data_IF_586534270144
#
_entry.id   IF_586534270144
#
_cell.length_a   1.000
_cell.length_b   1.000
_cell.length_c   1.000
_cell.angle_alpha   90.00
_cell.angle_beta   90.00
_cell.angle_gamma   90.00
#
_symmetry.space_group_name_H-M   'P 1'
#
loop_
_entity.id
_entity.type
_entity.pdbx_description
1 polymer ?
#
# COMPACT_ATOMS: atom_id res chain seq x y z
N UNK A 1 -22.40 -17.94 0.22
CA UNK A 1 -22.34 -17.42 1.62
C UNK A 1 -20.56 -17.03 1.70
N UNK A 2 -20.80 -15.92 1.90
CA UNK A 2 -19.44 -14.69 1.96
C UNK A 2 -19.01 -15.51 3.86
N UNK A 3 -17.94 -15.86 3.92
CA UNK A 3 -17.51 -16.76 5.38
C UNK A 3 -16.97 -15.27 6.12
N UNK A 4 -17.02 -15.64 7.06
CA UNK A 4 -16.28 -14.47 8.24
C UNK A 4 -15.05 -14.26 7.86
N UNK A 5 -13.94 -15.74 7.58
CA UNK A 5 -12.55 -15.41 6.92
C UNK A 5 -12.59 -14.42 5.98
N UNK A 6 -13.29 -14.27 4.64
CA UNK A 6 -13.52 -13.38 3.74
C UNK A 6 -13.70 -11.89 3.95
N UNK A 7 -14.69 -11.98 5.38
CA UNK A 7 -14.89 -10.71 5.72
C UNK A 7 -13.89 -10.08 6.38
N UNK A 8 -12.93 -10.82 7.47
CA UNK A 8 -11.74 -10.41 8.19
C UNK A 8 -10.51 -10.25 7.04
N UNK A 9 -10.08 -10.79 6.14
CA UNK A 9 -9.06 -10.53 5.18
C UNK A 9 -9.60 -9.33 4.45
N UNK A 10 -10.66 -9.10 3.93
CA UNK A 10 -11.46 -7.90 3.11
C UNK A 10 -11.01 -6.68 4.12
N UNK A 11 -11.30 -6.27 5.24
CA UNK A 11 -10.86 -5.26 6.43
C UNK A 11 -9.41 -5.23 6.35
N UNK A 12 -8.79 -6.43 6.93
CA UNK A 12 -7.26 -6.42 6.65
C UNK A 12 -6.53 -5.41 5.12
N UNK A 13 -7.17 -5.95 4.64
CA UNK A 13 -6.74 -4.84 2.77
C UNK A 13 -7.04 -3.68 3.29
N UNK A 14 -8.46 -3.43 3.45
CA UNK A 14 -8.55 -1.85 3.67
C UNK A 14 -7.54 -1.32 4.76
N UNK A 15 -7.42 -1.53 5.96
CA UNK A 15 -6.77 -1.37 6.82
C UNK A 15 -4.99 -0.76 6.28
N UNK A 16 -4.33 -2.11 5.65
CA UNK A 16 -3.42 -2.06 4.92
C UNK A 16 -3.27 -1.11 3.84
N UNK A 17 -4.40 -0.74 2.70
CA UNK A 17 -4.33 0.20 2.13
C UNK A 17 -4.29 1.61 2.23
N UNK A 18 -4.95 2.27 3.35
CA UNK A 18 -4.80 3.47 4.13
C UNK A 18 -3.48 3.49 4.74
N UNK A 19 -2.91 2.44 5.22
CA UNK A 19 -1.28 2.96 5.68
C UNK A 19 -0.49 2.70 4.67
N UNK A 20 -0.73 2.57 3.31
CA UNK A 20 0.12 2.01 2.12
C UNK A 20 -0.04 3.59 1.72
N UNK A 21 -0.90 4.32 1.48
CA UNK A 21 -1.04 5.63 0.86
C UNK A 21 -0.40 6.57 1.84
N UNK A 22 -0.82 6.27 3.35
CA UNK A 22 -0.01 7.36 4.38
C UNK A 22 1.48 7.10 3.95
N UNK A 23 2.15 6.07 3.76
CA UNK A 23 3.73 5.55 3.56
C UNK A 23 3.80 6.39 2.39
N UNK A 24 2.84 5.93 1.11
CA UNK A 24 3.29 7.09 0.05
C UNK A 24 3.47 7.91 -0.38
N UNK A 25 2.50 8.80 0.85
CA UNK A 25 2.42 10.27 0.90
C UNK A 25 4.60 10.50 1.22
N UNK A 26 4.55 10.12 2.37
CA UNK A 26 5.82 10.43 3.26
C UNK A 26 6.85 9.80 1.77
N UNK A 27 7.12 8.35 1.60
CA UNK A 27 7.87 8.08 0.40
C UNK A 27 7.83 9.35 -0.90
N UNK A 28 6.87 10.07 -1.33
CA UNK A 28 6.94 11.10 -2.57
C UNK A 28 7.44 12.19 -1.89
N UNK A 29 7.42 12.76 -0.63
CA UNK A 29 7.90 13.76 0.03
C UNK A 29 9.48 14.21 -0.03
N UNK A 30 10.12 12.31 0.29
CA UNK A 30 10.94 12.56 0.50
C UNK A 30 12.16 11.83 -0.93
N UNK A 31 11.50 11.07 -1.83
CA UNK A 31 11.78 11.02 -3.06
C UNK A 31 11.29 11.67 -4.17
N UNK A 32 11.07 12.76 -3.59
CA UNK A 32 10.68 13.47 -5.12
C UNK A 32 9.81 13.27 -6.29
N UNK A 33 10.46 13.20 -6.83
CA UNK A 33 10.14 13.10 -8.44
C UNK A 33 10.69 11.50 -8.85
N UNK A 34 11.16 11.01 -8.38
CA UNK A 34 11.74 9.61 -8.22
C UNK A 34 10.63 8.87 -7.52
N UNK A 35 9.98 8.93 -6.42
CA UNK A 35 9.06 8.42 -5.78
C UNK A 35 8.58 6.96 -6.29
N UNK A 36 7.59 7.28 -7.79
CA UNK A 36 7.10 6.11 -8.53
C UNK A 36 7.85 5.17 -9.06
N UNK A 37 9.22 5.75 -9.75
CA UNK A 37 10.84 4.96 -9.82
C UNK A 37 10.70 4.04 -9.29
N UNK A 38 11.58 4.75 -7.63
CA UNK A 38 12.17 3.90 -6.64
C UNK A 38 11.15 2.88 -6.49
N UNK A 39 9.70 3.14 -6.24
CA UNK A 39 8.52 2.72 -5.94
C UNK A 39 8.53 0.59 -6.66
N UNK A 40 8.82 1.11 -8.00
CA UNK A 40 8.26 0.73 -8.86
C UNK A 40 9.81 -0.91 -8.91
N UNK A 41 10.96 0.08 -8.73
CA UNK A 41 12.28 -0.62 -8.55
C UNK A 41 12.03 -1.80 -7.43
N UNK A 42 11.27 -1.63 -6.52
CA UNK A 42 11.77 -2.40 -5.29
C UNK A 42 9.89 -3.31 -5.31
N UNK A 43 9.14 -2.88 -5.94
CA UNK A 43 8.18 -3.47 -6.49
C UNK A 43 8.41 -4.83 -7.25
N UNK A 44 9.82 -4.76 -8.02
CA UNK A 44 9.84 -5.92 -9.56
C UNK A 44 11.18 -6.14 -8.53
N UNK A 45 12.04 -6.30 -7.63
CA UNK A 45 12.99 -7.04 -7.11
C UNK A 45 13.06 -7.94 -6.30
#
# INVERSE_FOLDING_TARGET
MITKEAVDLAKKIVELDLLRDEIWEHLAEVAGEHAHELLRIVQNS
#
